data_IF_895112618421
#
_entry.id   IF_895112618421
#
_cell.length_a   1.000
_cell.length_b   1.000
_cell.length_c   1.000
_cell.angle_alpha   90.00
_cell.angle_beta   90.00
_cell.angle_gamma   90.00
#
_symmetry.space_group_name_H-M   'P 1'
#
loop_
_entity.id
_entity.type
_entity.pdbx_description
1 polymer ?
#
# COMPACT_ATOMS: atom_id res chain seq x y z
N UNK A 1 -2.64 6.69 -13.99
CA UNK A 1 -2.35 7.27 -15.64
C UNK A 1 -2.79 8.74 -15.90
N UNK A 2 -2.33 9.44 -16.96
CA UNK A 2 -2.00 10.63 -17.20
C UNK A 2 -3.24 10.65 -18.15
N UNK A 3 -3.95 12.05 -18.56
CA UNK A 3 -4.21 12.35 -19.24
C UNK A 3 -3.41 13.01 -20.96
N UNK A 4 -3.53 12.59 -21.61
CA UNK A 4 -2.61 13.79 -23.10
C UNK A 4 -3.26 15.11 -22.65
N UNK A 5 -2.35 16.04 -22.59
CA UNK A 5 -2.82 17.45 -22.90
C UNK A 5 -4.01 18.02 -24.21
N UNK A 6 -4.94 18.52 -24.17
CA UNK A 6 -5.68 19.10 -25.04
C UNK A 6 -6.56 17.94 -25.49
N UNK A 7 -6.63 16.84 -24.68
CA UNK A 7 -7.00 15.74 -25.30
C UNK A 7 -8.69 15.69 -24.83
N UNK A 8 -9.97 16.24 -26.14
CA UNK A 8 -11.91 16.28 -25.70
C UNK A 8 -11.66 14.93 -26.13
N UNK A 9 -11.40 13.83 -24.51
CA UNK A 9 -11.61 12.23 -24.52
C UNK A 9 -12.59 12.00 -23.37
N UNK A 10 -13.35 11.68 -23.64
CA UNK A 10 -14.28 11.03 -22.07
C UNK A 10 -13.56 10.61 -21.34
N UNK A 11 -13.38 10.65 -20.02
CA UNK A 11 -12.39 9.60 -19.24
C UNK A 11 -12.31 8.55 -19.37
N UNK A 12 -13.91 7.87 -19.03
CA UNK A 12 -14.04 7.15 -18.67
C UNK A 12 -13.42 5.37 -19.95
N UNK A 13 -13.53 6.40 -21.02
CA UNK A 13 -13.37 5.55 -22.47
C UNK A 13 -11.64 5.53 -22.43
N UNK A 14 -11.25 6.57 -22.26
CA UNK A 14 -9.61 6.86 -21.96
C UNK A 14 -8.86 5.63 -21.09
N UNK A 15 -9.40 5.75 -20.04
CA UNK A 15 -9.12 5.19 -18.59
C UNK A 15 -9.21 3.57 -19.28
N UNK A 16 -10.28 2.95 -19.58
CA UNK A 16 -10.69 1.81 -19.78
C UNK A 16 -9.74 0.96 -21.11
N UNK A 17 -9.56 2.09 -21.77
CA UNK A 17 -8.35 1.78 -23.06
C UNK A 17 -6.95 1.98 -22.41
N UNK A 18 -6.78 2.31 -22.07
CA UNK A 18 -5.15 2.24 -21.33
C UNK A 18 -4.71 1.81 -20.24
N UNK A 19 -6.18 1.19 -19.49
CA UNK A 19 -5.75 -0.03 -18.69
C UNK A 19 -5.57 -1.55 -18.96
N UNK A 20 -6.46 -1.63 -20.54
CA UNK A 20 -6.79 -2.56 -21.63
C UNK A 20 -5.11 -2.70 -22.14
N UNK A 21 -4.38 -1.83 -22.57
CA UNK A 21 -2.87 -1.74 -23.00
C UNK A 21 -2.42 -1.82 -22.30
N UNK A 22 -2.15 -1.35 -21.18
CA UNK A 22 -0.94 -1.40 -20.05
C UNK A 22 -1.15 -2.19 -19.14
N UNK A 23 -1.96 -3.16 -19.21
CA UNK A 23 -2.45 -4.55 -17.58
C UNK A 23 -3.03 -5.88 -18.10
N UNK A 24 -3.48 -5.74 -19.38
CA UNK A 24 -3.93 -7.05 -20.28
C UNK A 24 -5.43 -7.09 -19.61
N UNK A 25 -6.12 -6.48 -18.68
CA UNK A 25 -7.11 -6.93 -17.97
C UNK A 25 -8.23 -7.03 -19.02
N UNK A 26 -8.90 -8.15 -18.49
CA UNK A 26 -9.96 -9.00 -19.33
C UNK A 26 -11.36 -8.35 -18.22
N UNK A 27 -12.10 -7.60 -18.82
CA UNK A 27 -13.54 -7.19 -17.92
C UNK A 27 -14.23 -7.81 -18.01
N UNK A 28 -14.12 -9.08 -18.04
CA UNK A 28 -15.21 -10.12 -17.63
C UNK A 28 -14.60 -10.90 -16.30
N UNK A 29 -13.23 -10.74 -16.16
CA UNK A 29 -12.85 -11.59 -15.10
C UNK A 29 -12.32 -10.30 -13.91
N UNK A 30 -12.11 -8.88 -14.80
CA UNK A 30 -11.97 -7.89 -13.42
C UNK A 30 -13.16 -6.77 -13.59
N UNK A 31 -12.82 -5.68 -12.55
CA UNK A 31 -13.35 -4.80 -12.41
C UNK A 31 -12.85 -3.72 -12.77
N UNK A 32 -12.93 -2.48 -13.26
CA UNK A 32 -11.94 -1.60 -13.24
C UNK A 32 -12.74 -0.04 -12.51
N UNK A 33 -11.80 0.17 -11.43
CA UNK A 33 -12.11 1.30 -10.41
C UNK A 33 -11.32 2.52 -10.36
N UNK A 34 -11.47 3.45 -10.83
CA UNK A 34 -10.49 4.99 -11.11
C UNK A 34 -11.11 6.40 -9.93
N UNK A 35 -10.03 6.98 -9.99
CA UNK A 35 -10.86 8.30 -9.45
C UNK A 35 -9.90 9.22 -9.64
N UNK A 36 -9.99 10.64 -9.87
CA UNK A 36 -8.93 11.81 -10.28
C UNK A 36 -7.66 12.06 -8.92
N UNK A 37 -6.45 11.91 -9.08
CA UNK A 37 -5.68 12.13 -8.19
C UNK A 37 -6.07 13.82 -7.63
N UNK A 38 -6.43 14.23 -6.25
CA UNK A 38 -6.24 15.70 -5.85
C UNK A 38 -5.12 16.16 -5.83
N UNK A 39 -5.07 17.86 -6.56
CA UNK A 39 -4.34 18.47 -6.73
C UNK A 39 -3.10 18.07 -8.06
N UNK A 40 -3.66 17.25 -8.92
CA UNK A 40 -3.43 16.88 -9.85
C UNK A 40 -4.35 17.77 -11.07
N UNK A 41 -3.77 17.84 -12.56
CA UNK A 41 -4.95 18.01 -13.90
C UNK A 41 -4.08 16.74 -14.61
N UNK A 42 -5.60 15.84 -14.64
CA UNK A 42 -5.92 15.10 -15.80
C UNK A 42 -4.42 13.43 -15.04
N UNK A 43 -4.88 13.62 -13.62
CA UNK A 43 -3.99 12.29 -13.46
C UNK A 43 -5.26 11.36 -12.74
N UNK A 44 -5.26 10.03 -13.22
CA UNK A 44 -6.29 8.99 -12.21
C UNK A 44 -5.27 8.28 -12.19
N UNK A 45 -5.56 7.61 -10.30
CA UNK A 45 -5.26 6.89 -9.71
C UNK A 45 -6.30 5.29 -10.56
N UNK A 46 -6.06 4.40 -11.08
CA UNK A 46 -6.74 3.26 -11.67
C UNK A 46 -6.50 2.07 -10.64
N UNK A 47 -7.31 0.79 -10.83
CA UNK A 47 -7.64 0.23 -10.06
C UNK A 47 -7.84 -1.69 -10.96
N UNK A 48 -7.43 -1.97 -11.16
CA UNK A 48 -7.78 -3.88 -11.84
C UNK A 48 -8.01 -3.97 -10.14
N UNK A 49 -9.47 -5.20 -10.19
CA UNK A 49 -9.63 -6.26 -9.05
C UNK A 49 -10.36 -6.95 -9.94
N UNK A 50 -9.56 -8.00 -9.54
CA UNK A 50 -9.84 -9.91 -10.41
C UNK A 50 -11.62 -9.57 -9.40
N UNK A 51 -12.95 -10.10 -9.75
CA UNK A 51 -14.09 -10.23 -9.74
C UNK A 51 -14.24 -10.97 -8.93
N UNK A 52 -13.40 -12.96 -9.41
CA UNK A 52 -13.85 -13.69 -8.23
C UNK A 52 -13.46 -13.46 -6.58
N UNK A 53 -12.05 -13.34 -6.71
CA UNK A 53 -11.81 -12.73 -4.94
C UNK A 53 -12.21 -11.34 -4.18
N UNK A 54 -12.45 -10.63 -4.91
CA UNK A 54 -13.46 -9.74 -4.50
C UNK A 54 -15.15 -10.30 -3.94
N UNK A 55 -15.62 -11.10 -4.88
CA UNK A 55 -16.86 -11.66 -4.62
C UNK A 55 -16.68 -12.38 -3.07
N UNK A 56 -15.55 -13.66 -3.59
CA UNK A 56 -15.23 -14.21 -2.37
C UNK A 56 -15.24 -13.87 -1.01
N UNK A 57 -14.62 -12.45 -0.82
CA UNK A 57 -14.49 -12.34 0.62
C UNK A 57 -16.03 -11.48 0.85
N UNK A 58 -16.67 -10.65 0.00
CA UNK A 58 -17.77 -10.50 -0.07
C UNK A 58 -18.59 -11.24 0.42
N UNK A 59 -18.86 -12.64 0.07
CA UNK A 59 -19.37 -13.67 0.90
C UNK A 59 -18.72 -13.78 2.00
N UNK A 60 -17.46 -14.19 1.95
CA UNK A 60 -17.10 -14.66 3.46
C UNK A 60 -17.32 -13.81 4.84
N UNK A 61 -17.42 -12.13 4.08
CA UNK A 61 -18.05 -11.90 5.31
C UNK A 61 -19.67 -11.82 5.22
N UNK A 62 -20.08 -11.89 4.29
CA UNK A 62 -21.96 -12.24 4.64
C UNK A 62 -22.08 -13.58 5.36
N UNK A 63 -21.42 -14.58 5.30
CA UNK A 63 -21.48 -16.00 5.74
C UNK A 63 -21.17 -15.74 6.92
N UNK A 64 -20.33 -14.59 7.69
CA UNK A 64 -19.98 -14.52 9.20
C UNK A 64 -21.16 -13.51 10.09
N UNK A 65 -22.80 -12.97 9.25
CA UNK A 65 -23.69 -12.40 9.34
C UNK A 65 -22.90 -11.19 9.58
N UNK A 66 -21.75 -10.39 8.97
CA UNK A 66 -21.51 -8.87 8.69
C UNK A 66 -22.32 -8.72 7.71
N UNK A 67 -22.08 -7.00 7.33
CA UNK A 67 -22.19 -6.49 6.11
C UNK A 67 -21.42 -5.53 5.77
N UNK A 68 -20.31 -6.35 4.43
CA UNK A 68 -19.30 -5.36 4.40
C UNK A 68 -19.91 -3.48 3.82
N UNK A 69 -19.38 -2.88 4.68
CA UNK A 69 -19.84 -1.35 3.36
C UNK A 69 -18.59 -0.44 3.20
N UNK A 70 -17.42 -1.38 2.81
CA UNK A 70 -16.12 -0.92 2.22
C UNK A 70 -15.14 -1.68 2.13
N UNK A 71 -14.86 -2.15 1.46
CA UNK A 71 -13.44 -2.47 0.66
C UNK A 71 -11.79 -1.71 0.17
N UNK A 72 -11.07 -2.03 0.43
CA UNK A 72 -9.70 -0.69 0.43
C UNK A 72 -8.40 -1.79 0.17
N UNK A 73 -7.47 -1.00 -0.10
CA UNK A 73 -6.54 -1.35 -0.53
C UNK A 73 -5.17 -1.17 0.96
N UNK A 74 -4.85 -2.76 1.19
CA UNK A 74 -4.03 -1.98 2.52
C UNK A 74 -2.98 -1.32 2.06
N UNK A 75 -2.41 -0.82 0.93
CA UNK A 75 -1.43 0.42 0.95
C UNK A 75 -2.07 1.63 1.50
N UNK A 76 -3.31 1.57 0.61
CA UNK A 76 -4.04 3.19 1.07
C UNK A 76 -4.40 3.12 2.22
N UNK A 77 -4.33 2.14 3.25
CA UNK A 77 -5.00 1.93 4.41
C UNK A 77 -3.49 2.37 5.06
N UNK A 78 -2.42 2.10 4.95
CA UNK A 78 -1.55 2.57 5.68
C UNK A 78 -1.41 3.88 5.49
N UNK A 79 -1.45 4.54 3.89
CA UNK A 79 -1.25 5.52 3.85
C UNK A 79 -1.85 6.38 5.04
N UNK A 80 -3.14 6.27 4.81
CA UNK A 80 -3.84 7.01 6.00
C UNK A 80 -3.64 6.74 7.07
N UNK A 81 -3.05 5.66 7.56
CA UNK A 81 -2.72 5.83 9.35
C UNK A 81 -1.63 6.03 9.56
N UNK A 82 -0.54 5.92 8.33
CA UNK A 82 0.78 7.01 8.98
C UNK A 82 0.19 8.38 8.86
N UNK A 83 -0.15 8.97 8.28
CA UNK A 83 -0.54 10.21 7.95
C UNK A 83 0.78 11.06 8.17
N UNK A 84 1.94 10.66 7.02
CA UNK A 84 2.56 11.17 6.36
C UNK A 84 2.85 11.22 5.34
N UNK A 85 3.42 12.78 4.77
CA UNK A 85 3.73 13.72 3.59
C UNK A 85 4.42 13.02 2.99
N UNK A 86 6.00 12.30 3.29
CA UNK A 86 6.91 11.51 2.64
C UNK A 86 7.30 10.49 3.68
N UNK A 87 6.70 9.21 3.47
CA UNK A 87 7.66 8.01 4.31
C UNK A 87 7.32 6.72 3.39
N UNK A 88 8.71 6.10 3.90
CA UNK A 88 8.80 4.66 3.79
C UNK A 88 7.66 3.48 4.82
N UNK A 89 7.35 2.73 4.20
CA UNK A 89 6.53 1.64 4.65
C UNK A 89 7.33 0.47 4.39
N UNK A 90 7.47 -0.90 5.35
CA UNK A 90 7.44 -2.22 5.49
C UNK A 90 6.59 -2.80 6.38
N UNK A 91 5.33 -3.60 5.81
CA UNK A 91 4.09 -4.26 6.54
C UNK A 91 4.18 -5.20 5.96
N UNK A 92 4.57 -6.52 7.24
CA UNK A 92 4.36 -7.82 7.23
C UNK A 92 2.88 -8.49 7.51
N UNK A 93 1.97 -9.43 7.06
CA UNK A 93 0.98 -9.72 7.49
C UNK A 93 0.61 -11.36 6.34
N UNK A 94 0.67 -12.16 7.81
CA UNK A 94 0.76 -13.33 7.38
C UNK A 94 1.75 -13.33 6.49
N UNK A 95 2.03 -14.12 5.45
CA UNK A 95 2.46 -14.74 4.42
C UNK A 95 2.92 -13.38 3.22
N UNK A 96 2.83 -12.61 3.24
CA UNK A 96 3.40 -11.26 2.72
C UNK A 96 3.84 -10.18 3.16
N UNK A 97 4.81 -9.45 2.76
CA UNK A 97 5.15 -8.06 2.78
C UNK A 97 4.38 -6.98 1.84
N UNK A 98 4.17 -5.99 2.15
CA UNK A 98 3.73 -4.87 1.61
C UNK A 98 4.31 -3.69 1.27
N UNK A 99 5.45 -3.02 0.90
CA UNK A 99 5.76 -1.97 0.71
C UNK A 99 5.39 -0.76 0.04
N UNK A 100 5.63 0.60 1.01
CA UNK A 100 4.37 1.66 0.55
C UNK A 100 5.63 2.58 0.26
N UNK A 101 5.96 3.98 -0.54
CA UNK A 101 6.27 4.41 -0.36
C UNK A 101 4.57 5.80 -1.23
N UNK A 102 5.39 6.75 0.28
CA UNK A 102 4.17 8.01 0.03
C UNK A 102 4.95 9.39 0.00
N UNK A 103 4.77 10.36 -1.10
CA UNK A 103 4.62 11.34 -1.66
C UNK A 103 3.77 12.32 -1.10
N UNK A 104 4.00 13.36 -0.74
CA UNK A 104 2.64 14.13 -0.86
C UNK A 104 1.71 13.89 -0.48
N UNK A 105 1.49 12.65 0.73
CA UNK A 105 0.44 11.60 1.29
C UNK A 105 -0.13 11.22 0.28
N UNK A 106 0.40 10.81 -1.16
CA UNK A 106 0.03 9.37 -1.79
C UNK A 106 0.87 8.47 -1.73
N UNK A 107 0.25 7.49 -1.93
CA UNK A 107 1.08 5.83 -2.07
C UNK A 107 1.56 6.28 -3.22
N UNK A 108 2.89 6.63 -4.02
CA UNK A 108 3.71 6.54 -5.42
C UNK A 108 4.02 5.57 -5.75
N UNK A 109 4.55 4.36 -4.67
CA UNK A 109 5.02 3.08 -4.90
C UNK A 109 4.17 1.94 -4.03
N UNK A 110 3.74 1.37 -4.29
CA UNK A 110 2.91 -0.41 -3.57
C UNK A 110 3.54 -1.11 -4.22
N UNK A 111 3.88 -2.06 -3.67
CA UNK A 111 4.35 -3.58 -3.80
C UNK A 111 3.82 -4.30 -2.85
N UNK A 112 3.50 -5.57 -3.50
CA UNK A 112 2.93 -6.32 -2.17
C UNK A 112 3.74 -7.78 -3.03
N UNK A 113 4.43 -8.60 -2.15
CA UNK A 113 5.16 -9.48 -2.22
C UNK A 113 4.43 -10.79 -1.59
N UNK A 114 4.43 -12.23 -2.00
CA UNK A 114 4.30 -13.37 -1.76
C UNK A 114 5.22 -14.15 -1.20
N UNK A 115 5.90 -14.52 0.48
CA UNK A 115 7.08 -14.76 0.90
C UNK A 115 6.41 -16.68 0.75
N UNK A 116 5.38 -17.14 0.09
CA UNK A 116 5.41 -18.45 -0.63
C UNK A 116 3.60 -18.91 0.84
N UNK A 117 3.67 -20.33 1.02
CA UNK A 117 2.76 -21.04 1.80
C UNK A 117 3.35 -21.20 3.04
N UNK A 118 4.33 -21.68 3.15
CA UNK A 118 5.04 -21.68 5.21
C UNK A 118 5.69 -20.56 5.23
N UNK A 119 5.52 -20.29 6.81
CA UNK A 119 5.78 -19.23 7.56
C UNK A 119 7.58 -19.15 7.28
N UNK A 120 7.99 -18.13 7.01
CA UNK A 120 10.05 -18.10 7.08
C UNK A 120 10.41 -17.77 8.74
N UNK A 121 11.30 -18.41 8.83
CA UNK A 121 12.22 -18.11 10.21
C UNK A 121 12.29 -16.44 10.14
N UNK A 122 12.35 -16.09 11.31
CA UNK A 122 12.49 -14.48 11.07
C UNK A 122 14.16 -13.99 10.71
N UNK A 123 15.14 -14.34 10.65
CA UNK A 123 16.15 -14.29 10.08
C UNK A 123 15.72 -14.17 8.13
N UNK A 124 15.10 -15.29 7.87
CA UNK A 124 14.84 -15.62 6.57
C UNK A 124 13.66 -14.29 6.14
N UNK A 125 12.77 -14.09 6.97
CA UNK A 125 11.98 -12.75 6.83
C UNK A 125 12.90 -11.43 6.36
N UNK A 126 13.62 -11.01 7.41
CA UNK A 126 14.46 -10.23 7.32
C UNK A 126 15.09 -9.99 6.47
N UNK A 127 15.67 -10.79 6.09
CA UNK A 127 16.59 -11.24 4.66
C UNK A 127 16.23 -10.85 2.81
N UNK A 128 14.57 -11.05 2.98
CA UNK A 128 13.81 -11.18 2.48
C UNK A 128 13.10 -9.88 2.25
N UNK A 129 12.91 -9.14 3.25
CA UNK A 129 12.10 -7.71 3.62
C UNK A 129 13.05 -6.95 3.12
N UNK A 130 14.62 -6.94 3.27
CA UNK A 130 15.50 -5.95 3.02
C UNK A 130 15.96 -6.05 1.14
N UNK A 131 16.02 -7.28 1.04
CA UNK A 131 16.40 -7.29 -0.57
C UNK A 131 14.99 -6.56 -1.11
N UNK A 132 13.98 -7.06 -0.83
CA UNK A 132 12.58 -6.38 -1.52
C UNK A 132 12.45 -5.04 -1.27
N UNK A 133 12.76 -4.37 0.08
CA UNK A 133 13.04 -2.90 0.11
C UNK A 133 13.80 -2.44 -0.56
N UNK A 134 15.18 -3.09 -0.50
CA UNK A 134 16.25 -1.87 -1.51
C UNK A 134 16.03 -2.10 -2.62
N UNK A 135 14.91 -3.13 -3.36
CA UNK A 135 14.86 -3.17 -5.27
C UNK A 135 13.62 -2.22 -5.09
N UNK A 136 12.70 -2.22 -4.36
CA UNK A 136 11.61 -0.87 -4.03
C UNK A 136 12.27 0.35 -3.80
N UNK A 137 13.26 0.55 -3.20
CA UNK A 137 14.08 2.06 -3.19
C UNK A 137 14.55 2.32 -4.31
N UNK A 138 15.75 1.40 -4.69
CA UNK A 138 16.32 1.24 -6.38
C UNK A 138 15.23 2.00 -7.71
N UNK A 139 14.40 0.94 -7.42
CA UNK A 139 13.48 1.23 -8.18
C UNK A 139 12.52 2.66 -8.34
N UNK A 140 12.14 3.18 -7.07
CA UNK A 140 11.84 4.80 -6.74
C UNK A 140 12.54 6.02 -6.92
N UNK A 141 13.96 5.61 -6.83
CA UNK A 141 15.23 6.52 -6.70
C UNK A 141 15.47 6.99 -8.56
N UNK A 142 15.79 5.75 -8.97
CA UNK A 142 16.16 5.51 -10.48
C UNK A 142 14.52 6.29 -11.51
N UNK A 143 13.32 6.15 -10.84
CA UNK A 143 12.46 6.86 -11.63
C UNK A 143 12.04 8.06 -11.15
N UNK A 144 12.70 8.55 -10.14
CA UNK A 144 12.72 10.45 -9.44
C UNK A 144 13.88 10.92 -9.12
N UNK A 145 15.10 10.62 -10.16
CA UNK A 145 16.57 11.20 -9.78
C UNK A 145 16.17 13.00 -9.34
N UNK A 146 15.26 13.62 -9.62
CA UNK A 146 15.07 14.68 -9.62
C UNK A 146 14.45 14.72 -8.35
N UNK A 147 13.86 14.13 -7.36
CA UNK A 147 13.06 13.91 -6.15
C UNK A 147 13.62 12.54 -5.65
N UNK A 148 14.26 11.79 -5.60
CA UNK A 148 15.14 11.01 -4.88
C UNK A 148 14.30 11.02 -2.86
N UNK A 149 14.23 9.76 -2.30
CA UNK A 149 14.15 10.10 -1.08
C UNK A 149 15.26 10.48 -0.21
N UNK A 150 15.30 11.54 0.56
CA UNK A 150 16.43 11.84 1.65
C UNK A 150 16.37 10.51 3.10
N UNK A 151 17.52 10.89 3.20
CA UNK A 151 18.08 9.59 4.87
C UNK A 151 17.22 10.18 5.70
N UNK A 152 16.83 11.36 5.66
CA UNK A 152 15.68 11.77 6.71
C UNK A 152 14.23 11.19 7.00
N UNK A 153 13.75 10.54 5.22
CA UNK A 153 12.50 10.12 5.04
C UNK A 153 12.13 8.97 6.60
N UNK A 154 11.08 9.19 6.88
CA UNK A 154 10.50 8.38 7.71
C UNK A 154 10.63 7.32 7.98
N UNK A 155 10.73 5.99 8.22
CA UNK A 155 10.60 4.60 7.82
C UNK A 155 9.66 4.32 9.08
N UNK A 156 8.72 2.66 8.64
CA UNK A 156 7.69 2.65 9.50
C UNK A 156 8.24 0.85 9.18
N UNK A 157 7.64 0.23 10.26
CA UNK A 157 7.40 -1.06 10.08
C UNK A 157 6.68 -1.67 11.00
N UNK A 158 5.77 -2.66 10.29
CA UNK A 158 4.53 -2.58 10.75
C UNK A 158 3.90 -3.86 10.59
N UNK A 159 2.36 -4.21 11.21
CA UNK A 159 1.38 -5.82 10.81
C UNK A 159 2.17 -6.75 11.41
N UNK A 160 1.67 -7.93 11.69
CA UNK A 160 1.24 -8.96 13.51
C UNK A 160 2.84 -9.87 12.95
N UNK A 161 3.03 -9.96 11.37
CA UNK A 161 4.30 -10.74 11.35
C UNK A 161 5.39 -10.15 11.28
N UNK A 162 5.51 -8.81 11.87
CA UNK A 162 7.21 -8.44 11.76
C UNK A 162 7.74 -8.67 12.67
N UNK A 163 9.22 -9.27 12.49
CA UNK A 163 9.63 -9.76 13.33
C UNK A 163 10.04 -8.67 14.51
N UNK A 164 10.63 -8.87 15.71
CA UNK A 164 10.64 -7.95 16.68
C UNK A 164 12.17 -6.66 16.88
N UNK A 165 12.82 -7.35 15.82
CA UNK A 165 14.10 -6.68 15.61
C UNK A 165 14.16 -6.20 13.94
N UNK A 166 13.20 -6.52 12.88
CA UNK A 166 12.69 -6.32 12.18
C UNK A 166 13.23 -4.76 11.61
N UNK A 167 12.40 -3.48 12.36
CA UNK A 167 12.48 -2.43 11.90
C UNK A 167 13.96 -2.08 12.37
N UNK A 168 15.01 -2.31 13.24
CA UNK A 168 15.95 -2.00 13.69
C UNK A 168 17.27 -2.83 12.72
N UNK A 169 17.02 -4.04 12.53
CA UNK A 169 17.78 -4.27 11.05
C UNK A 169 17.43 -3.49 9.69
N UNK A 170 16.32 -3.56 9.23
CA UNK A 170 16.27 -2.84 8.25
C UNK A 170 16.79 -1.08 7.98
N UNK A 171 16.53 -0.77 9.26
CA UNK A 171 17.37 0.25 9.17
C UNK A 171 18.81 0.55 9.08
N UNK A 172 19.32 -0.34 10.27
CA UNK A 172 20.77 -0.40 9.85
C UNK A 172 21.75 -0.52 7.88
N UNK A 173 20.33 -1.02 7.52
CA UNK A 173 20.92 -1.94 6.17
C UNK A 173 20.57 -0.49 5.16
N UNK A 174 19.47 0.97 5.66
CA UNK A 174 19.25 1.67 4.45
C UNK A 174 19.65 2.93 4.98
N UNK A 175 19.60 3.23 6.39
CA UNK A 175 19.85 4.58 7.34
C UNK A 175 18.47 5.44 7.32
N UNK A 176 17.63 4.99 6.94
CA UNK A 176 16.12 5.57 7.18
C UNK A 176 15.67 5.76 8.76
N UNK A 177 15.75 6.76 9.23
CA UNK A 177 15.11 7.19 10.62
C UNK A 177 13.88 6.33 10.91
N UNK A 178 14.20 4.90 11.76
CA UNK A 178 12.98 4.33 12.00
C UNK A 178 11.96 5.01 12.84
N UNK A 179 10.93 5.04 12.28
CA UNK A 179 9.64 5.44 13.68
C UNK A 179 9.00 4.95 14.01
N UNK A 180 8.08 5.32 15.09
CA UNK A 180 7.15 4.57 15.86
C UNK A 180 5.69 4.98 15.01
N UNK A 181 4.50 4.36 14.50
CA UNK A 181 3.17 4.41 14.30
C UNK A 181 2.71 5.58 15.37
N UNK A 182 1.89 6.21 15.43
CA UNK A 182 1.53 7.17 16.39
C UNK A 182 0.27 6.90 16.21
N UNK A 183 -0.41 6.53 17.55
CA UNK A 183 -2.05 6.63 17.45
C UNK A 183 -3.11 7.74 17.18
N UNK A 184 -3.80 6.90 16.15
CA UNK A 184 -4.84 7.99 15.17
C UNK A 184 -6.36 8.42 16.09
N UNK A 185 -6.36 7.13 17.26
CA UNK A 185 -7.09 7.20 17.85
C UNK A 185 -6.81 6.37 19.48
N UNK A 186 -7.79 7.22 20.59
CA UNK A 186 -7.55 6.79 21.61
C UNK A 186 -7.70 5.59 21.78
N UNK A 187 -6.07 4.97 22.55
CA UNK A 187 -6.04 3.68 22.71
C UNK A 187 -5.66 3.08 23.96
N UNK A 188 -5.84 1.79 24.44
CA UNK A 188 -4.87 1.61 25.63
C UNK A 188 -3.45 1.38 25.58
N UNK A 189 -2.69 1.67 26.18
CA UNK A 189 -1.36 2.15 26.35
C UNK A 189 -0.71 0.57 25.67
N UNK A 190 -1.07 -0.38 26.04
CA UNK A 190 -0.51 -1.97 25.53
C UNK A 190 -1.45 -2.81 24.17
N UNK A 191 -2.40 -1.65 23.43
CA UNK A 191 -2.72 -1.60 21.95
C UNK A 191 -1.89 -1.66 21.09
N UNK A 192 -1.64 -3.14 20.58
CA UNK A 192 -0.39 -3.72 19.57
C UNK A 192 -0.90 -2.61 18.61
N UNK A 193 -0.41 -1.45 18.65
CA UNK A 193 -0.89 -0.25 17.29
C UNK A 193 -0.31 -0.52 15.85
N UNK A 194 0.97 -1.14 15.88
CA UNK A 194 1.21 -1.65 15.32
C UNK A 194 1.01 -2.75 14.02
N UNK A 195 0.60 -3.38 14.64
CA UNK A 195 -0.29 -4.83 14.38
C UNK A 195 -1.51 -4.59 13.76
N UNK A 196 -2.44 -3.78 14.26
CA UNK A 196 -3.27 -3.20 13.59
C UNK A 196 -3.61 -2.09 12.46
N UNK A 197 -2.32 -1.33 12.35
CA UNK A 197 -2.44 -0.24 11.10
C UNK A 197 -3.16 0.35 10.50
N UNK A 198 -3.19 -1.05 9.37
CA UNK A 198 -4.07 -1.03 8.21
C UNK A 198 -5.42 -0.94 8.56
N UNK A 199 -5.79 -1.72 9.63
CA UNK A 199 -7.30 -2.22 10.06
C UNK A 199 -7.56 -0.74 10.28
N UNK A 200 -6.78 0.22 11.08
CA UNK A 200 -7.12 1.84 11.28
C UNK A 200 -7.17 2.41 10.44
N UNK A 201 -6.16 2.17 9.36
CA UNK A 201 -6.37 2.93 8.23
C UNK A 201 -7.26 2.43 7.26
N UNK A 202 -8.12 1.83 7.18
CA UNK A 202 -9.36 1.56 7.24
C UNK A 202 -10.72 2.30 7.81
N UNK A 203 -10.33 1.85 9.36
CA UNK A 203 -11.49 2.41 10.05
C UNK A 203 -11.64 4.01 9.25
N UNK A 204 -10.34 4.92 9.10
CA UNK A 204 -10.10 6.22 8.97
C UNK A 204 -11.36 6.67 7.91
N UNK A 205 -11.33 5.84 6.83
CA UNK A 205 -12.12 6.04 5.98
C UNK A 205 -13.21 6.00 5.61
N UNK A 206 -13.94 5.23 7.19
CA UNK A 206 -15.10 5.33 7.61
C UNK A 206 -15.48 6.73 8.46
N UNK A 207 -14.50 7.47 8.68
CA UNK A 207 -14.77 8.60 9.66
C UNK A 207 -14.47 10.17 9.11
N UNK A 208 -14.09 10.19 8.06
CA UNK A 208 -14.03 10.75 6.96
C UNK A 208 -14.76 10.92 5.82
#
# INVERSE_FOLDING_TARGET
>A
LSLPRGASVQVPDFIAREARRLWSVNQEESLLYWQPVAGTKGQFFVLSVPREPLHALEETVRLAGLRPVSVDLRPLCLARALNQGRAVAVCVEGNNIVIVVLVDHIPVLMQTHLLGDMPLLPEDLAGQASNLLGQALAYYNDSHAADRLSLDTPFFVCGAGAAPNLGERLHSETGFPLHEVAPLLSAPAEFPLAHFVVNLGLLMKMLQ
#
